data_IF_615352254377
#
_entry.id   IF_615352254377
#
_cell.length_a   1.000
_cell.length_b   1.000
_cell.length_c   1.000
_cell.angle_alpha   90.00
_cell.angle_beta   90.00
_cell.angle_gamma   90.00
#
_symmetry.space_group_name_H-M   'P 1'
#
loop_
_entity.id
_entity.type
_entity.pdbx_description
1 polymer ?
#
# COMPACT_ATOMS: atom_id res chain seq x y z
N UNK A 1 44.40 34.55 -23.78
CA UNK A 1 44.22 35.07 -22.65
C UNK A 1 42.91 34.37 -22.18
N UNK A 2 42.56 33.16 -22.27
CA UNK A 2 41.32 32.37 -21.71
C UNK A 2 41.17 32.71 -20.19
N UNK A 3 40.98 33.85 -19.51
CA UNK A 3 40.27 34.29 -17.96
C UNK A 3 39.25 33.16 -17.81
N UNK A 4 39.93 31.73 -17.13
CA UNK A 4 38.41 31.00 -16.74
C UNK A 4 38.08 31.16 -15.11
N UNK A 5 36.97 32.36 -15.64
CA UNK A 5 36.10 33.08 -14.10
C UNK A 5 35.47 31.85 -13.57
N UNK A 6 36.25 31.29 -12.95
CA UNK A 6 35.00 30.40 -11.81
C UNK A 6 34.43 31.16 -10.66
N UNK A 7 33.22 31.40 -11.07
CA UNK A 7 32.21 31.80 -10.32
C UNK A 7 32.49 30.86 -8.85
N UNK A 8 33.17 31.09 -7.99
CA UNK A 8 33.18 30.92 -6.57
C UNK A 8 31.93 31.18 -5.79
N UNK A 9 30.86 29.83 -5.96
CA UNK A 9 29.73 29.73 -5.02
C UNK A 9 30.23 30.34 -3.56
N UNK A 10 29.44 30.78 -3.26
CA UNK A 10 29.51 31.48 -1.84
C UNK A 10 29.41 30.04 -0.73
N UNK A 11 30.79 29.58 -0.43
CA UNK A 11 30.96 28.61 0.61
C UNK A 11 30.74 29.13 1.78
N UNK A 12 29.96 28.64 2.63
CA UNK A 12 29.76 29.01 4.27
C UNK A 12 30.93 28.51 4.80
N UNK A 13 31.07 29.77 5.69
CA UNK A 13 32.34 29.86 6.63
C UNK A 13 32.31 28.41 7.96
N UNK A 14 31.03 27.96 8.19
CA UNK A 14 30.46 26.67 8.88
C UNK A 14 30.24 25.72 8.29
N UNK A 15 30.74 24.86 7.95
CA UNK A 15 30.71 23.70 7.29
C UNK A 15 30.18 22.29 7.99
N UNK A 16 29.16 21.33 7.49
CA UNK A 16 29.35 20.32 7.99
C UNK A 16 30.12 19.11 7.14
N UNK A 17 31.28 18.30 8.14
CA UNK A 17 32.41 17.71 7.12
C UNK A 17 31.77 15.98 7.83
N UNK A 18 31.18 15.16 8.76
CA UNK A 18 30.92 14.43 9.22
C UNK A 18 29.01 14.40 9.19
N UNK A 19 29.00 12.58 9.67
CA UNK A 19 27.71 12.33 9.22
C UNK A 19 27.14 12.84 11.09
N UNK A 20 28.02 12.72 11.98
CA UNK A 20 28.00 12.62 13.15
C UNK A 20 27.47 14.36 13.91
N UNK A 21 28.17 15.38 12.95
CA UNK A 21 28.28 16.96 13.00
C UNK A 21 26.65 16.80 12.55
N UNK A 22 26.06 16.65 11.55
CA UNK A 22 25.08 16.53 10.68
C UNK A 22 23.96 16.10 11.62
N UNK A 23 24.24 14.87 12.29
CA UNK A 23 23.10 14.23 13.20
C UNK A 23 22.54 15.34 14.49
N UNK A 24 24.11 16.15 14.61
CA UNK A 24 23.94 17.24 16.24
C UNK A 24 23.26 18.52 15.29
N UNK A 25 23.31 18.61 14.36
CA UNK A 25 22.66 20.09 13.64
C UNK A 25 21.25 19.65 13.78
N UNK A 26 21.33 18.78 12.65
CA UNK A 26 19.89 17.97 12.92
C UNK A 26 18.74 18.34 14.47
N UNK A 27 19.53 17.67 15.32
CA UNK A 27 18.48 17.27 16.56
C UNK A 27 18.66 18.69 16.88
N UNK A 28 19.65 19.96 16.42
CA UNK A 28 19.29 21.26 17.46
C UNK A 28 18.65 21.76 16.54
N UNK A 29 18.99 21.65 15.28
CA UNK A 29 17.54 22.39 14.24
C UNK A 29 16.20 22.28 14.16
N UNK A 30 15.77 20.87 14.60
CA UNK A 30 14.54 20.32 14.93
C UNK A 30 14.16 21.15 16.22
N UNK A 31 14.46 21.46 17.22
CA UNK A 31 14.41 21.93 18.16
C UNK A 31 14.54 23.75 18.39
N UNK A 32 14.82 23.93 16.95
CA UNK A 32 15.46 25.67 17.08
C UNK A 32 14.37 26.97 17.24
N UNK A 33 12.60 25.94 16.70
CA UNK A 33 11.54 26.81 15.92
C UNK A 33 11.99 27.77 14.81
N UNK A 34 13.25 27.63 14.04
CA UNK A 34 13.92 28.18 12.97
C UNK A 34 13.97 27.47 11.56
N UNK A 35 13.43 26.61 11.58
CA UNK A 35 12.97 25.42 10.60
C UNK A 35 11.67 25.45 9.92
N UNK A 36 11.20 25.20 9.05
CA UNK A 36 9.67 24.85 8.62
C UNK A 36 8.85 24.41 8.95
N UNK A 37 7.44 23.95 9.30
CA UNK A 37 7.00 23.45 10.45
C UNK A 37 6.88 21.54 9.93
N UNK A 38 7.38 21.69 8.29
CA UNK A 38 7.43 19.52 8.23
C UNK A 38 8.56 19.45 8.83
N UNK A 39 9.36 20.20 9.12
CA UNK A 39 10.47 19.97 9.76
C UNK A 39 10.83 19.59 11.49
N UNK A 40 9.91 20.21 11.75
CA UNK A 40 10.04 20.85 13.77
C UNK A 40 9.70 19.09 14.21
N UNK A 41 11.07 19.15 15.26
CA UNK A 41 10.46 18.01 16.48
C UNK A 41 11.11 16.78 15.45
N UNK A 42 11.64 17.10 14.39
CA UNK A 42 12.15 15.84 13.35
C UNK A 42 13.74 15.92 12.54
N UNK A 43 14.18 15.21 13.48
CA UNK A 43 15.72 15.64 12.97
C UNK A 43 15.98 14.48 11.91
N UNK A 44 15.39 13.72 11.98
CA UNK A 44 16.00 12.65 10.90
C UNK A 44 15.28 13.33 9.42
N UNK A 45 13.97 13.48 9.52
CA UNK A 45 13.78 14.73 8.23
C UNK A 45 14.89 15.59 7.67
N UNK A 46 15.14 15.86 8.71
CA UNK A 46 16.48 17.30 8.58
C UNK A 46 17.25 16.82 7.75
N UNK A 47 17.92 15.68 8.32
CA UNK A 47 18.98 14.98 7.65
C UNK A 47 19.45 14.14 6.52
N UNK A 48 17.87 13.90 5.92
CA UNK A 48 17.85 13.56 4.72
C UNK A 48 17.83 15.22 3.88
N UNK A 49 16.90 15.93 4.28
CA UNK A 49 16.55 17.08 3.36
C UNK A 49 18.18 17.35 3.00
N UNK A 50 18.89 18.10 3.87
CA UNK A 50 20.22 18.21 4.00
C UNK A 50 20.89 17.32 3.50
N UNK A 51 21.23 16.22 3.47
CA UNK A 51 21.91 15.24 2.55
C UNK A 51 21.45 15.74 1.04
N UNK A 52 20.66 15.25 0.75
CA UNK A 52 19.85 15.24 -0.33
C UNK A 52 19.90 16.88 -1.00
N UNK A 53 19.95 17.78 -0.35
CA UNK A 53 20.61 19.38 -0.68
C UNK A 53 21.80 19.71 -1.16
N UNK A 54 22.88 19.20 -0.28
CA UNK A 54 23.96 18.58 -0.86
C UNK A 54 24.34 18.54 -2.17
N UNK A 55 23.75 16.83 -2.06
CA UNK A 55 23.81 16.86 -3.43
C UNK A 55 23.31 17.71 -4.68
N UNK A 56 22.43 18.49 -4.63
CA UNK A 56 21.87 19.50 -5.04
C UNK A 56 22.81 20.56 -5.26
N UNK A 57 24.06 20.54 -4.57
CA UNK A 57 24.84 21.84 -4.12
C UNK A 57 24.09 22.95 -3.19
N UNK A 58 23.27 22.47 -2.48
CA UNK A 58 22.47 23.57 -1.59
C UNK A 58 23.21 23.01 -0.22
N UNK A 59 23.61 24.53 0.52
CA UNK A 59 24.07 24.42 1.48
C UNK A 59 22.95 23.81 2.33
N UNK A 60 23.00 23.82 4.25
CA UNK A 60 22.30 22.75 4.61
C UNK A 60 20.97 23.75 4.98
N UNK A 61 21.61 25.35 5.33
CA UNK A 61 20.04 25.84 5.85
C UNK A 61 18.90 26.00 4.74
N UNK A 62 20.11 26.35 3.67
CA UNK A 62 19.17 26.35 2.16
C UNK A 62 18.23 25.10 1.68
N UNK A 63 18.92 24.18 1.77
CA UNK A 63 18.40 22.56 1.62
C UNK A 63 17.18 22.53 2.22
N UNK A 64 16.88 23.30 3.65
CA UNK A 64 15.34 22.80 4.71
C UNK A 64 14.44 23.29 4.30
N UNK A 65 14.91 25.35 3.65
CA UNK A 65 14.01 26.20 3.12
C UNK A 65 13.46 25.46 1.79
N UNK A 66 14.27 24.91 1.13
CA UNK A 66 14.12 24.72 -0.27
C UNK A 66 13.55 23.07 -1.03
N UNK A 67 13.79 22.00 -0.09
CA UNK A 67 13.35 20.90 -0.42
C UNK A 67 11.87 20.54 0.31
N UNK A 68 11.04 20.33 -0.22
CA UNK A 68 9.95 19.94 0.39
C UNK A 68 9.52 18.34 0.22
N UNK A 69 9.20 17.72 1.20
CA UNK A 69 8.98 15.81 1.39
C UNK A 69 7.64 15.92 1.39
N UNK A 70 6.97 15.35 0.33
CA UNK A 70 4.93 15.68 -0.33
C UNK A 70 4.90 14.32 0.01
N UNK A 71 3.99 14.28 0.09
CA UNK A 71 3.49 12.37 0.35
C UNK A 71 4.75 11.52 0.48
N UNK A 72 5.59 11.54 1.23
CA UNK A 72 6.92 10.91 1.11
C UNK A 72 7.82 10.60 0.02
N UNK A 73 7.24 11.92 -0.92
CA UNK A 73 8.29 11.97 -2.15
C UNK A 73 9.07 13.56 -1.75
N UNK A 74 10.74 12.98 -1.56
CA UNK A 74 11.45 14.16 -1.97
C UNK A 74 11.35 15.34 -3.03
N UNK A 75 10.93 16.27 -2.76
CA UNK A 75 10.49 17.58 -4.18
C UNK A 75 11.14 19.03 -4.12
N UNK A 76 11.28 19.51 -4.84
CA UNK A 76 12.39 21.06 -5.08
C UNK A 76 11.24 22.34 -5.04
N UNK A 77 11.01 23.24 -4.16
CA UNK A 77 10.40 24.41 -5.16
C UNK A 77 10.82 24.79 -6.54
N UNK A 78 9.45 25.23 -7.12
CA UNK A 78 9.65 25.23 -8.53
C UNK A 78 10.98 26.82 -8.47
N UNK A 79 10.72 27.85 -7.65
CA UNK A 79 12.05 28.67 -7.80
C UNK A 79 13.39 28.22 -7.34
N UNK A 80 13.44 27.13 -6.65
CA UNK A 80 14.71 27.37 -6.05
C UNK A 80 15.01 26.14 -7.57
N UNK A 81 14.51 25.33 -8.12
CA UNK A 81 14.91 24.08 -9.04
C UNK A 81 15.31 25.35 -10.25
N UNK A 82 14.57 26.37 -10.55
CA UNK A 82 15.01 27.43 -11.49
C UNK A 82 16.54 28.23 -11.42
N UNK A 83 16.54 28.33 -9.48
CA UNK A 83 17.81 28.99 -9.24
C UNK A 83 19.01 28.04 -9.21
N UNK A 84 18.77 26.58 -9.25
CA UNK A 84 19.43 25.51 -9.81
C UNK A 84 20.16 25.62 -10.89
N UNK A 85 18.93 25.53 -12.04
CA UNK A 85 19.00 25.03 -13.34
C UNK A 85 20.01 26.65 -13.96
N UNK A 86 19.43 27.82 -13.25
CA UNK A 86 19.76 28.56 -14.17
C UNK A 86 21.85 28.97 -13.83
N UNK A 87 22.11 28.73 -12.32
CA UNK A 87 23.39 28.82 -11.39
C UNK A 87 24.43 27.41 -12.17
N UNK A 88 23.79 26.84 -12.74
CA UNK A 88 24.38 25.27 -13.69
C UNK A 88 25.49 26.19 -15.01
N UNK A 89 26.46 25.38 -15.03
CA UNK A 89 27.29 26.27 -16.19
C UNK A 89 26.49 25.59 -17.83
N UNK A 90 26.00 24.36 -17.55
CA UNK A 90 25.28 24.63 -18.97
C UNK A 90 24.21 24.97 -19.64
N UNK A 91 23.47 25.66 -18.35
CA UNK A 91 22.20 26.36 -18.85
C UNK A 91 22.91 27.50 -19.81
N UNK A 92 22.15 27.82 -20.55
CA UNK A 92 22.33 29.17 -21.47
C UNK A 92 21.36 29.49 -21.07
N UNK A 93 19.74 29.91 -21.14
CA UNK A 93 18.98 30.44 -20.83
C UNK A 93 17.88 29.66 -20.47
N UNK A 94 16.70 30.39 -19.28
CA UNK A 94 15.38 30.01 -19.02
C UNK A 94 14.15 30.96 -19.44
N UNK A 95 13.49 30.78 -20.53
CA UNK A 95 12.58 31.98 -20.59
C UNK A 95 11.60 31.24 -20.52
N UNK A 96 10.28 32.02 -19.82
CA UNK A 96 9.06 31.95 -19.38
C UNK A 96 8.21 33.05 -19.73
N UNK A 97 7.17 32.53 -20.21
CA UNK A 97 6.11 33.53 -21.06
C UNK A 97 4.66 32.95 -20.85
N UNK A 98 3.77 33.84 -20.74
CA UNK A 98 2.02 33.68 -20.44
C UNK A 98 1.64 33.96 -21.81
N UNK A 99 0.68 32.92 -22.56
CA UNK A 99 -0.22 33.52 -23.37
C UNK A 99 -1.33 33.68 -23.23
N UNK A 100 -2.28 34.11 -23.93
CA UNK A 100 -3.73 34.25 -23.61
C UNK A 100 -4.29 35.09 -22.58
N UNK A 101 -5.87 34.64 -22.39
CA UNK A 101 -6.43 35.79 -21.22
C UNK A 101 -7.57 34.67 -20.89
N UNK A 102 -7.50 34.58 -19.40
CA UNK A 102 -9.09 33.81 -19.14
C UNK A 102 -8.66 32.03 -19.09
N UNK A 103 -9.97 31.82 -20.06
CA UNK A 103 -9.66 30.13 -19.79
C UNK A 103 -8.92 29.70 -21.08
N UNK A 104 -8.36 30.55 -21.69
CA UNK A 104 -7.34 30.41 -22.89
C UNK A 104 -5.99 30.77 -22.69
N UNK A 105 -5.64 30.87 -21.23
CA UNK A 105 -4.33 31.28 -21.17
C UNK A 105 -3.51 29.68 -20.98
N UNK A 106 -2.18 30.10 -21.34
CA UNK A 106 -1.16 28.85 -21.25
C UNK A 106 0.23 29.84 -21.30
N UNK A 107 0.55 28.84 -19.83
CA UNK A 107 2.10 29.02 -19.81
C UNK A 107 3.02 28.55 -20.41
N UNK A 108 4.08 28.89 -20.67
CA UNK A 108 5.41 28.40 -21.25
C UNK A 108 6.25 28.70 -20.62
N UNK A 109 7.15 27.17 -20.93
CA UNK A 109 8.45 27.34 -20.29
C UNK A 109 9.91 27.00 -21.66
N UNK A 110 10.67 27.64 -21.90
CA UNK A 110 11.94 27.65 -22.83
C UNK A 110 13.01 27.45 -21.77
N UNK A 111 13.67 26.48 -21.89
CA UNK A 111 14.60 25.92 -21.11
C UNK A 111 15.94 25.82 -22.13
N UNK A 112 16.95 26.38 -22.13
CA UNK A 112 18.30 25.88 -23.10
C UNK A 112 18.84 25.57 -22.57
N UNK A 113 19.67 24.69 -23.16
CA UNK A 113 21.20 24.27 -23.16
C UNK A 113 22.41 24.09 -23.59
N UNK A 114 23.13 24.59 -23.25
CA UNK A 114 24.32 24.84 -24.58
C UNK A 114 24.93 23.93 -24.90
N UNK A 115 24.81 24.32 -26.39
CA UNK A 115 24.99 22.93 -27.44
C UNK A 115 23.89 21.78 -27.41
N UNK A 116 22.76 22.20 -27.12
CA UNK A 116 21.61 21.20 -27.59
C UNK A 116 20.19 22.45 -27.98
N UNK A 117 19.20 21.71 -28.48
CA UNK A 117 18.19 22.26 -29.09
C UNK A 117 17.19 22.71 -27.85
N UNK A 118 16.39 23.88 -27.76
CA UNK A 118 15.55 24.56 -26.58
C UNK A 118 14.62 23.33 -26.53
N UNK A 119 14.43 22.84 -25.48
CA UNK A 119 13.29 22.33 -25.16
C UNK A 119 12.21 22.96 -24.07
N UNK A 120 11.12 23.11 -24.99
CA UNK A 120 9.60 23.88 -24.68
C UNK A 120 8.87 23.12 -23.96
N UNK A 121 7.99 23.15 -23.12
CA UNK A 121 6.66 22.78 -22.07
C UNK A 121 5.78 24.30 -22.03
N UNK A 122 4.89 23.48 -22.51
CA UNK A 122 3.48 24.19 -22.08
C UNK A 122 2.31 23.86 -21.32
N UNK A 123 1.57 24.78 -20.79
CA UNK A 123 1.10 23.86 -19.76
C UNK A 123 -0.67 25.24 -19.81
N UNK A 124 -1.37 24.26 -20.31
CA UNK A 124 -3.00 25.33 -20.50
C UNK A 124 -3.94 25.61 -19.37
N UNK A 125 -4.84 26.41 -19.22
CA UNK A 125 -5.61 25.94 -18.54
C UNK A 125 -7.08 24.93 -18.76
N UNK A 126 -6.60 24.43 -20.01
CA UNK A 126 -7.47 23.49 -20.57
C UNK A 126 -7.04 22.30 -19.53
N UNK A 127 -5.66 22.11 -19.73
CA UNK A 127 -4.56 20.88 -19.24
C UNK A 127 -5.29 20.92 -17.98
N UNK A 128 -5.38 21.98 -16.97
CA UNK A 128 -5.08 22.16 -15.58
C UNK A 128 -6.82 21.47 -15.22
N UNK A 129 -7.78 22.11 -15.94
CA UNK A 129 -9.12 21.30 -15.92
C UNK A 129 -8.80 20.26 -16.01
N UNK A 130 -8.57 19.25 -16.84
CA UNK A 130 -8.22 17.46 -17.64
C UNK A 130 -7.47 17.55 -16.47
N UNK A 131 -6.61 17.84 -15.79
CA UNK A 131 -6.07 17.18 -14.91
C UNK A 131 -6.98 17.43 -13.19
N UNK A 132 -7.63 18.18 -13.04
CA UNK A 132 -8.82 18.44 -12.12
C UNK A 132 -7.77 19.01 -10.96
N UNK A 133 -6.64 20.13 -11.27
CA UNK A 133 -6.18 20.80 -10.94
C UNK A 133 -7.50 22.12 -10.81
N UNK A 134 -7.65 22.97 -11.62
CA UNK A 134 -8.80 24.04 -12.23
C UNK A 134 -9.39 24.77 -10.22
N UNK A 135 -9.97 23.23 -10.38
CA UNK A 135 -11.31 23.45 -9.30
C UNK A 135 -10.48 22.99 -7.70
N UNK A 136 -9.29 22.92 -7.35
CA UNK A 136 -8.98 22.33 -6.65
C UNK A 136 -8.66 23.28 -5.40
N UNK A 137 -9.08 23.42 -4.18
CA UNK A 137 -8.67 24.72 -3.37
C UNK A 137 -7.35 24.49 -2.44
N UNK A 138 -6.83 25.66 -2.67
CA UNK A 138 -5.83 26.49 -2.21
C UNK A 138 -4.76 27.22 -3.69
N UNK A 139 -3.31 26.86 -4.12
CA UNK A 139 -2.79 27.79 -4.88
C UNK A 139 -3.43 28.53 -5.92
N UNK A 140 -3.68 26.97 -6.89
CA UNK A 140 -4.46 26.64 -8.04
C UNK A 140 -6.02 27.78 -8.21
N UNK A 141 -6.74 27.91 -7.07
CA UNK A 141 -7.51 28.96 -7.24
C UNK A 141 -7.64 30.43 -6.57
N UNK A 142 -6.47 30.94 -5.94
CA UNK A 142 -5.88 31.62 -5.32
C UNK A 142 -4.72 32.57 -6.69
N UNK A 143 -4.10 31.98 -6.90
CA UNK A 143 -2.71 32.09 -7.66
C UNK A 143 -2.80 31.39 -9.16
N UNK A 144 -3.69 31.20 -9.94
CA UNK A 144 -3.90 30.32 -11.22
C UNK A 144 -2.73 30.29 -12.26
N UNK A 145 -2.36 31.66 -12.44
CA UNK A 145 -1.08 32.17 -13.44
C UNK A 145 0.10 31.76 -13.10
N UNK A 146 0.46 31.98 -11.81
CA UNK A 146 1.49 31.11 -10.97
C UNK A 146 1.79 30.02 -10.91
N UNK A 147 0.73 28.77 -10.60
CA UNK A 147 0.94 27.40 -11.23
C UNK A 147 0.58 26.86 -12.30
N UNK A 148 0.25 27.69 -13.49
CA UNK A 148 0.09 27.48 -14.55
C UNK A 148 2.05 27.52 -15.22
N UNK A 149 2.61 29.19 -14.52
CA UNK A 149 3.30 28.84 -14.53
C UNK A 149 4.77 28.07 -14.20
N UNK A 150 4.01 27.31 -13.14
CA UNK A 150 5.12 26.45 -12.19
C UNK A 150 5.00 25.04 -12.51
N UNK A 151 4.23 24.45 -14.03
CA UNK A 151 3.44 23.53 -14.46
C UNK A 151 4.49 23.31 -15.45
N UNK A 152 4.08 24.56 -16.31
CA UNK A 152 5.35 24.64 -17.53
C UNK A 152 6.90 24.64 -17.70
N UNK A 153 7.20 25.42 -16.46
CA UNK A 153 8.87 25.30 -15.30
C UNK A 153 9.30 23.51 -15.12
N UNK A 154 8.71 22.98 -13.97
CA UNK A 154 8.94 21.91 -13.68
C UNK A 154 9.17 21.26 -15.06
N UNK A 155 8.00 21.11 -16.43
CA UNK A 155 8.16 20.26 -17.42
C UNK A 155 9.33 20.31 -18.13
N UNK A 156 10.04 21.27 -18.46
CA UNK A 156 10.69 21.91 -19.02
C UNK A 156 12.06 22.26 -18.76
N UNK A 157 11.56 22.28 -16.93
CA UNK A 157 13.02 22.14 -16.51
C UNK A 157 13.94 20.80 -16.56
N UNK A 158 12.78 19.73 -16.19
CA UNK A 158 13.29 18.42 -15.69
C UNK A 158 13.70 17.51 -17.30
N UNK A 159 12.77 17.94 -18.41
CA UNK A 159 13.67 17.57 -19.80
C UNK A 159 15.03 17.94 -20.07
N UNK A 160 14.94 19.41 -19.73
CA UNK A 160 16.24 20.08 -20.23
C UNK A 160 17.31 19.78 -19.48
N UNK A 161 17.51 19.46 -17.95
CA UNK A 161 18.11 19.80 -17.32
C UNK A 161 18.23 18.12 -16.22
N UNK A 162 17.81 17.33 -16.68
CA UNK A 162 17.98 15.79 -15.86
C UNK A 162 18.77 15.78 -14.79
N UNK A 163 20.54 16.02 -15.45
CA UNK A 163 21.47 15.71 -14.90
C UNK A 163 21.92 16.76 -13.26
N UNK A 164 21.10 17.82 -13.64
CA UNK A 164 21.17 18.95 -12.24
C UNK A 164 20.43 18.34 -11.51
N UNK A 165 19.17 18.00 -11.88
CA UNK A 165 18.03 17.85 -10.98
C UNK A 165 17.45 16.36 -10.18
N UNK A 166 18.57 15.50 -10.73
CA UNK A 166 18.72 14.26 -10.47
C UNK A 166 17.33 13.23 -10.18
N UNK A 167 16.59 13.44 -10.88
CA UNK A 167 14.90 13.25 -11.07
C UNK A 167 13.93 13.34 -10.17
N UNK A 168 14.67 14.59 -9.41
CA UNK A 168 13.51 15.54 -8.37
C UNK A 168 12.29 16.37 -9.48
N UNK A 169 11.08 16.16 -8.68
CA UNK A 169 10.26 16.89 -8.89
C UNK A 169 9.78 17.92 -8.51
N UNK A 170 8.88 19.33 -8.95
CA UNK A 170 8.56 20.28 -8.22
C UNK A 170 7.84 20.15 -6.68
N UNK A 171 8.09 20.66 -6.16
CA UNK A 171 6.75 20.73 -4.85
C UNK A 171 5.65 20.66 -5.30
N UNK A 172 5.17 21.52 -6.15
CA UNK A 172 3.67 22.04 -6.57
C UNK A 172 3.19 20.78 -7.19
N UNK A 173 4.44 19.80 -8.09
CA UNK A 173 3.83 18.73 -8.98
C UNK A 173 3.72 17.47 -7.76
N UNK A 174 4.28 17.68 -7.03
CA UNK A 174 4.64 16.49 -5.76
C UNK A 174 3.01 16.84 -4.78
N UNK A 175 2.31 18.01 -4.53
CA UNK A 175 1.25 18.25 -3.93
C UNK A 175 0.04 18.14 -4.80
N UNK A 176 0.26 18.16 -5.87
CA UNK A 176 -0.66 17.59 -6.82
C UNK A 176 -1.05 16.27 -7.31
N UNK A 177 -0.10 15.41 -6.86
CA UNK A 177 -0.13 13.85 -7.15
C UNK A 177 -0.84 13.55 -5.69
N UNK A 178 -1.62 12.94 -5.92
CA UNK A 178 -2.51 12.30 -4.60
C UNK A 178 -1.85 10.93 -4.03
N UNK A 179 -2.43 11.26 -2.74
CA UNK A 179 -1.32 10.36 -1.65
C UNK A 179 -1.10 8.91 -1.49
N UNK A 180 -2.18 8.21 -2.69
CA UNK A 180 -2.43 6.96 -2.90
C UNK A 180 -1.41 5.87 -3.65
N UNK A 181 -0.12 6.86 -4.21
CA UNK A 181 0.47 5.64 -5.33
C UNK A 181 2.06 5.30 -4.73
N UNK A 182 2.07 6.11 -3.69
CA UNK A 182 3.89 5.76 -2.97
C UNK A 182 3.80 4.94 -1.84
N UNK A 183 2.67 4.81 -0.82
CA UNK A 183 2.19 4.30 0.19
C UNK A 183 1.58 2.91 0.27
N UNK A 184 0.87 2.39 -0.61
CA UNK A 184 -0.22 2.08 -0.92
C UNK A 184 0.78 0.62 -0.89
N UNK A 185 2.07 0.85 -1.47
CA UNK A 185 3.00 -0.22 -2.01
C UNK A 185 4.18 -0.83 -0.52
N UNK A 186 4.39 0.25 0.26
CA UNK A 186 5.46 0.23 1.53
C UNK A 186 4.31 -0.06 2.61
N UNK A 187 3.25 0.73 2.90
CA UNK A 187 2.70 0.57 4.18
C UNK A 187 2.32 -0.32 4.36
N UNK A 188 1.10 -1.02 3.57
CA UNK A 188 0.69 -2.17 4.02
C UNK A 188 1.19 -3.73 3.44
N UNK A 189 2.29 -3.75 3.20
CA UNK A 189 3.80 -4.34 3.29
C UNK A 189 3.90 -5.23 4.51
N UNK A 190 3.67 -6.05 5.33
CA UNK A 190 4.08 -6.17 6.52
C UNK A 190 5.21 -6.97 5.94
N UNK A 191 6.24 -7.68 6.53
CA UNK A 191 7.96 -7.98 5.97
C UNK A 191 6.98 -9.05 4.96
N UNK A 192 7.50 -9.12 4.06
CA UNK A 192 7.19 -9.84 2.70
C UNK A 192 8.17 -11.11 3.36
N UNK A 193 7.82 -12.50 3.75
CA UNK A 193 8.20 -13.22 3.36
C UNK A 193 9.04 -14.12 2.52
N UNK A 194 9.94 -14.10 1.99
CA UNK A 194 10.34 -14.27 0.99
C UNK A 194 11.16 -15.67 1.02
N UNK A 195 10.87 -16.59 2.48
CA UNK A 195 10.89 -18.11 3.16
C UNK A 195 10.06 -18.64 1.58
N UNK A 196 11.10 -19.16 0.83
CA UNK A 196 10.18 -20.28 -0.11
C UNK A 196 9.21 -21.33 1.06
N UNK A 197 7.93 -21.21 0.97
CA UNK A 197 6.88 -21.92 1.60
C UNK A 197 7.66 -23.59 0.78
N UNK A 198 7.75 -24.82 1.67
CA UNK A 198 8.34 -25.37 1.76
C UNK A 198 6.76 -26.20 1.70
N UNK A 199 6.13 -26.64 0.57
CA UNK A 199 4.83 -27.10 0.17
C UNK A 199 4.71 -28.48 1.15
N UNK A 200 4.49 -28.60 2.30
CA UNK A 200 4.24 -30.25 3.29
C UNK A 200 3.40 -30.12 2.26
N UNK A 201 3.49 -31.90 1.97
CA UNK A 201 2.60 -32.84 1.72
C UNK A 201 2.34 -33.33 2.90
N UNK A 202 1.09 -33.50 3.04
CA UNK A 202 0.16 -33.20 4.78
C UNK A 202 -0.41 -34.68 4.18
N UNK A 203 0.39 -35.93 4.64
CA UNK A 203 0.01 -37.59 4.10
C UNK A 203 -1.37 -37.40 5.54
N UNK A 204 -2.46 -37.82 4.71
CA UNK A 204 -3.97 -37.71 5.32
C UNK A 204 -3.65 -39.12 6.06
N UNK A 205 -3.86 -39.02 7.17
CA UNK A 205 -3.76 -40.34 8.86
C UNK A 205 -4.81 -41.19 7.83
N UNK A 206 -4.89 -42.57 7.68
CA UNK A 206 -6.17 -43.21 7.31
C UNK A 206 -7.40 -43.51 8.41
N UNK A 207 -8.11 -42.98 8.24
CA UNK A 207 -9.53 -42.91 9.08
C UNK A 207 -9.91 -44.49 9.50
N UNK A 208 -10.58 -44.71 10.92
CA UNK A 208 -10.68 -46.33 11.02
C UNK A 208 -12.81 -45.53 11.29
N UNK A 209 -13.07 -45.98 10.03
CA UNK A 209 -14.39 -45.41 10.22
C UNK A 209 -15.89 -46.28 11.24
N UNK A 210 -15.39 -47.73 11.11
CA UNK A 210 -15.82 -48.69 11.86
C UNK A 210 -15.61 -48.47 13.42
N UNK A 211 -14.77 -48.20 13.85
CA UNK A 211 -13.82 -47.00 15.25
C UNK A 211 -15.27 -46.39 15.53
N UNK A 212 -14.69 -45.23 14.33
CA UNK A 212 -15.84 -44.04 14.48
C UNK A 212 -17.16 -44.05 14.75
N UNK A 213 -18.40 -44.72 14.24
CA UNK A 213 -19.29 -45.07 13.64
C UNK A 213 -19.48 -46.04 15.53
N UNK A 214 -19.32 -47.05 15.97
CA UNK A 214 -19.24 -47.60 16.68
C UNK A 214 -19.44 -46.58 18.15
N UNK A 215 -18.69 -45.64 18.00
CA UNK A 215 -18.35 -44.90 19.48
C UNK A 215 -19.67 -43.99 19.44
N UNK A 216 -20.29 -43.49 18.43
CA UNK A 216 -21.39 -42.54 18.18
C UNK A 216 -22.61 -43.23 18.37
N UNK A 217 -22.52 -44.59 17.68
CA UNK A 217 -23.82 -45.42 17.43
C UNK A 217 -24.32 -45.64 19.16
N UNK A 218 -23.35 -45.81 20.10
CA UNK A 218 -23.23 -46.14 21.64
C UNK A 218 -24.01 -45.09 22.08
N UNK A 219 -23.59 -43.66 21.92
CA UNK A 219 -24.67 -42.53 22.32
C UNK A 219 -25.75 -41.95 21.75
N UNK A 220 -26.12 -42.85 20.72
CA UNK A 220 -27.30 -42.85 20.66
C UNK A 220 -28.86 -43.45 21.38
N UNK A 221 -30.14 -42.02 21.90
CA UNK A 221 -30.52 -42.47 22.52
C UNK A 221 -32.15 -42.82 22.04
N UNK A 222 -32.08 -42.41 20.55
CA UNK A 222 -33.37 -42.26 20.19
C UNK A 222 -32.95 -43.28 18.55
N UNK A 223 -34.20 -43.64 17.89
CA UNK A 223 -33.86 -44.10 16.40
C UNK A 223 -33.96 -42.93 15.51
N UNK A 224 -34.12 -41.85 15.68
CA UNK A 224 -33.94 -40.43 14.84
C UNK A 224 -32.57 -40.08 14.70
N UNK A 225 -31.50 -40.57 15.86
CA UNK A 225 -30.31 -40.16 16.17
C UNK A 225 -29.31 -40.75 14.89
N UNK A 226 -30.35 -42.02 15.26
CA UNK A 226 -29.57 -43.48 14.54
C UNK A 226 -29.51 -43.23 12.98
N UNK A 227 -30.78 -42.78 12.46
CA UNK A 227 -30.68 -42.28 10.94
C UNK A 227 -30.20 -40.92 10.32
N UNK A 228 -29.98 -40.18 11.38
CA UNK A 228 -29.25 -38.82 11.23
C UNK A 228 -28.05 -39.06 10.93
N UNK A 229 -27.43 -39.76 11.72
CA UNK A 229 -25.93 -40.78 11.62
C UNK A 229 -25.85 -41.29 10.10
N UNK A 230 -27.09 -42.27 10.03
CA UNK A 230 -26.74 -42.48 8.65
C UNK A 230 -26.41 -41.92 7.54
N UNK A 231 -27.34 -41.20 7.29
CA UNK A 231 -27.43 -39.71 6.57
C UNK A 231 -26.24 -39.12 6.63
N UNK A 232 -25.21 -39.03 7.20
CA UNK A 232 -23.65 -37.84 7.74
C UNK A 232 -23.21 -39.66 6.88
N UNK A 233 -23.15 -41.04 7.05
CA UNK A 233 -22.23 -41.95 6.86
C UNK A 233 -22.67 -42.02 5.09
N UNK A 234 -23.89 -41.77 4.30
CA UNK A 234 -24.01 -41.65 3.15
C UNK A 234 -22.93 -40.26 2.50
N UNK A 235 -23.29 -39.07 3.26
CA UNK A 235 -22.53 -38.45 2.36
C UNK A 235 -21.09 -38.37 2.97
N UNK A 236 -20.12 -38.88 3.48
CA UNK A 236 -19.10 -39.31 3.65
C UNK A 236 -18.85 -40.24 2.40
N UNK A 237 -19.75 -41.22 2.14
CA UNK A 237 -19.32 -41.70 1.20
C UNK A 237 -18.99 -41.55 0.01
N UNK A 238 -20.26 -40.64 -0.30
CA UNK A 238 -20.70 -39.77 -1.77
C UNK A 238 -18.86 -38.69 -1.57
N UNK A 239 -18.81 -38.28 -0.79
CA UNK A 239 -17.45 -37.35 -0.69
C UNK A 239 -16.10 -37.84 -0.87
N UNK A 240 -15.95 -38.99 -0.52
CA UNK A 240 -15.05 -40.45 -0.84
C UNK A 240 -14.96 -40.88 -2.27
N UNK A 241 -16.34 -41.09 -2.96
CA UNK A 241 -16.27 -41.63 -4.50
C UNK A 241 -15.80 -39.92 -5.48
N UNK A 242 -16.26 -38.74 -4.51
CA UNK A 242 -16.13 -37.64 -5.86
C UNK A 242 -14.24 -37.65 -5.58
N UNK A 243 -13.87 -37.57 -4.34
CA UNK A 243 -12.17 -37.85 -4.39
C UNK A 243 -11.61 -38.45 -4.75
N UNK A 244 -11.97 -39.81 -5.85
CA UNK A 244 -11.37 -40.80 -6.20
C UNK A 244 -10.95 -41.67 -5.60
N UNK A 245 -10.94 -41.47 -4.19
CA UNK A 245 -10.73 -42.37 -3.18
C UNK A 245 -11.95 -43.54 -2.29
N UNK A 246 -12.46 -44.86 -3.22
CA UNK A 246 -13.59 -44.82 -2.73
C UNK A 246 -13.20 -46.10 -1.59
N UNK A 247 -13.97 -46.08 -0.19
CA UNK A 247 -14.03 -46.72 0.93
C UNK A 247 -14.29 -48.09 0.23
N UNK A 248 -13.28 -49.37 1.21
CA UNK A 248 -13.15 -50.69 0.78
C UNK A 248 -14.92 -51.18 1.08
N UNK A 249 -15.56 -51.96 0.50
CA UNK A 249 -16.97 -52.72 0.14
C UNK A 249 -16.91 -53.33 2.14
N UNK A 250 -15.89 -54.08 2.75
CA UNK A 250 -15.96 -54.40 3.36
C UNK A 250 -16.52 -53.41 4.90
N UNK A 251 -15.57 -52.18 4.50
CA UNK A 251 -16.27 -51.69 5.61
C UNK A 251 -17.01 -50.60 6.02
N UNK A 252 -17.88 -50.68 4.46
CA UNK A 252 -19.31 -50.92 4.00
C UNK A 252 -20.15 -50.95 4.70
N UNK A 253 -20.26 -52.64 5.05
CA UNK A 253 -20.97 -53.47 4.79
C UNK A 253 -20.80 -53.06 6.76
N UNK A 254 -19.57 -53.42 7.67
CA UNK A 254 -19.11 -53.21 8.82
C UNK A 254 -19.96 -52.37 9.53
N UNK A 255 -20.13 -51.03 8.84
CA UNK A 255 -21.28 -49.96 9.19
C UNK A 255 -21.95 -50.18 8.98
N UNK A 256 -22.62 -50.36 8.12
CA UNK A 256 -24.00 -50.47 7.76
C UNK A 256 -24.81 -51.33 8.83
N UNK A 257 -24.46 -53.13 9.06
CA UNK A 257 -24.47 -53.70 10.02
C UNK A 257 -24.49 -52.42 11.30
N UNK A 258 -23.44 -52.38 11.57
CA UNK A 258 -23.84 -51.65 13.29
C UNK A 258 -25.22 -50.84 12.96
N UNK A 259 -25.13 -49.83 12.02
CA UNK A 259 -26.25 -48.98 12.24
C UNK A 259 -27.59 -50.18 12.05
N UNK A 260 -27.88 -51.12 11.26
CA UNK A 260 -28.96 -52.12 11.79
C UNK A 260 -29.51 -52.44 13.29
N UNK A 261 -27.97 -53.21 13.88
CA UNK A 261 -27.66 -53.53 15.08
C UNK A 261 -28.44 -52.48 15.83
N UNK A 262 -28.14 -51.57 15.75
CA UNK A 262 -28.51 -50.34 16.75
C UNK A 262 -29.82 -50.02 16.66
N UNK A 263 -29.93 -49.81 15.37
CA UNK A 263 -31.98 -49.48 15.02
C UNK A 263 -32.74 -50.19 15.58
N UNK A 264 -32.04 -51.59 15.12
CA UNK A 264 -33.18 -52.44 15.76
C UNK A 264 -33.65 -52.68 17.17
N UNK A 265 -32.28 -52.77 18.05
CA UNK A 265 -32.30 -52.97 19.57
C UNK A 265 -33.49 -51.07 19.97
N UNK A 266 -32.83 -50.33 19.12
CA UNK A 266 -33.54 -49.62 20.01
C UNK A 266 -35.16 -49.72 20.03
N UNK A 267 -35.34 -49.49 18.58
CA UNK A 267 -37.10 -49.77 17.93
C UNK A 267 -37.85 -51.14 19.37
N UNK A 268 -36.83 -52.18 18.98
CA UNK A 268 -37.48 -53.12 20.14
C UNK A 268 -37.67 -52.62 21.51
N UNK A 269 -36.81 -51.72 22.17
CA UNK A 269 -37.48 -50.86 23.42
C UNK A 269 -38.20 -49.83 23.17
N UNK A 270 -38.36 -49.27 22.14
CA UNK A 270 -39.23 -48.14 21.99
C UNK A 270 -40.57 -48.97 21.87
N UNK A 271 -40.81 -50.24 21.50
CA UNK A 271 -41.84 -51.44 21.52
C UNK A 271 -42.40 -51.71 22.50
N UNK A 272 -41.55 -52.59 23.29
CA UNK A 272 -41.95 -52.66 24.68
C UNK A 272 -42.27 -51.94 25.80
N UNK A 273 -41.92 -50.36 25.52
CA UNK A 273 -42.31 -49.57 26.30
C UNK A 273 -43.74 -49.14 26.09
N UNK A 274 -43.69 -48.98 24.34
CA UNK A 274 -45.47 -48.74 24.29
C UNK A 274 -46.39 -50.29 24.62
N UNK A 275 -46.17 -51.19 24.85
CA UNK A 275 -46.49 -52.14 25.71
C UNK A 275 -46.95 -52.15 26.48
N UNK A 276 -45.71 -51.86 27.18
CA UNK A 276 -45.81 -51.52 28.77
C UNK A 276 -47.11 -50.55 29.22
N UNK A 277 -46.71 -49.07 28.60
CA UNK A 277 -47.58 -48.49 28.56
C UNK A 277 -49.02 -48.97 28.61
N UNK A 278 -49.17 -49.43 27.51
CA UNK A 278 -50.68 -49.92 27.02
C UNK A 278 -51.58 -50.86 27.92
N UNK A 279 -50.61 -51.88 29.28
CA UNK A 279 -51.09 -52.44 29.93
C UNK A 279 -51.42 -51.85 31.47
N UNK A 280 -51.12 -50.94 31.41
CA UNK A 280 -51.13 -49.97 32.67
C UNK A 280 -52.55 -49.47 32.60
N UNK A 281 -53.65 -50.36 34.25
CA UNK A 281 -55.31 -50.05 33.92
C UNK A 281 -55.48 -49.11 34.66
N UNK A 282 -56.76 -48.49 33.78
CA UNK A 282 -57.23 -47.26 33.69
C UNK A 282 -57.98 -46.97 35.31
N UNK A 283 -57.33 -46.84 36.33
CA UNK A 283 -58.03 -46.65 37.88
C UNK A 283 -57.13 -45.74 38.19
N UNK A 284 -56.98 -44.30 38.73
CA UNK A 284 -58.71 -43.63 38.99
C UNK A 284 -58.27 -42.45 38.69
N UNK A 285 -59.08 -41.24 37.70
CA UNK A 285 -59.60 -40.18 38.38
C UNK A 285 -60.32 -39.80 39.83
N UNK A 286 -59.18 -38.81 40.42
CA UNK A 286 -59.91 -37.81 41.30
C UNK A 286 -60.55 -36.90 40.86
N UNK A 287 -62.00 -36.84 40.98
CA UNK A 287 -63.38 -35.90 40.97
C UNK A 287 -62.52 -34.42 41.23
#
# INVERSE_FOLDING_TARGET
MTAVTTTQGHAPAIQINSFSELMRFAEIAAGSGMVPKDYVGKPAAILIAVQMGSELGLAPMQSMQNIAVINGRPSVWGDALLGLVKASPVCDDVVETLEGEGDRMTAICVAKRKGKSPVEARFSVQDAKDAALWTKQGPWKQYPKRMLQMRARGFALRDAFPDVLRGLITAEEAADIPQDDFRKSVSNQGPVDVTPKCQQIKEERPVDHVAFFTSRLKACSDTGCVLALEKKWEQTQAKARDAGRPISEEVLADVTDLFADRYGALHEAERQQADANAEVPAEEMPA
#
